data_IF_391951792922
#
_entry.id   IF_391951792922
#
_cell.length_a   1.000
_cell.length_b   1.000
_cell.length_c   1.000
_cell.angle_alpha   90.00
_cell.angle_beta   90.00
_cell.angle_gamma   90.00
#
_symmetry.space_group_name_H-M   'P 1'
#
loop_
_entity.id
_entity.type
_entity.pdbx_description
1 polymer ?
#
# COMPACT_ATOMS: atom_id res chain seq x y z
N UNK A 1 -37.27 5.98 33.47
CA UNK A 1 -37.06 7.49 32.56
C UNK A 1 -36.78 6.49 31.07
N UNK A 2 -37.53 6.79 30.49
CA UNK A 2 -37.11 6.36 29.00
C UNK A 2 -36.24 7.80 28.91
N UNK A 3 -34.65 7.42 28.75
CA UNK A 3 -33.70 7.79 28.21
C UNK A 3 -34.12 7.87 26.36
N UNK A 4 -34.38 9.24 25.75
CA UNK A 4 -34.58 9.70 24.51
C UNK A 4 -33.93 8.51 23.61
N UNK A 5 -33.94 8.21 22.67
CA UNK A 5 -33.06 7.15 21.83
C UNK A 5 -32.06 8.50 21.40
N UNK A 6 -32.81 9.32 20.74
CA UNK A 6 -31.72 10.33 20.28
C UNK A 6 -30.49 11.03 21.24
N UNK A 7 -31.10 11.20 22.66
CA UNK A 7 -29.91 11.51 23.58
C UNK A 7 -28.57 10.51 23.51
N UNK A 8 -28.81 9.09 23.87
CA UNK A 8 -28.07 7.92 23.75
C UNK A 8 -26.96 8.25 21.87
N UNK A 9 -27.89 8.74 21.02
CA UNK A 9 -26.93 8.47 19.53
C UNK A 9 -25.74 9.94 20.73
N UNK A 10 -25.60 10.47 21.06
CA UNK A 10 -24.35 11.67 21.60
C UNK A 10 -23.46 10.92 22.20
N UNK A 11 -23.83 10.11 23.03
CA UNK A 11 -22.42 9.06 23.56
C UNK A 11 -22.03 8.13 22.16
N UNK A 12 -22.66 7.91 21.30
CA UNK A 12 -22.00 6.58 20.26
C UNK A 12 -20.80 7.41 19.44
N UNK A 13 -19.77 6.50 19.13
CA UNK A 13 -18.66 6.74 18.44
C UNK A 13 -19.04 7.37 16.59
N UNK A 14 -18.31 8.48 16.46
CA UNK A 14 -18.69 9.08 15.19
C UNK A 14 -19.01 8.05 13.89
N UNK A 15 -18.51 6.92 14.16
CA UNK A 15 -18.76 6.12 12.89
C UNK A 15 -20.32 4.92 13.29
N UNK A 16 -20.75 5.27 14.28
CA UNK A 16 -21.99 4.61 15.13
C UNK A 16 -22.92 5.39 14.64
N UNK A 17 -23.97 4.93 13.95
CA UNK A 17 -25.66 5.21 14.55
C UNK A 17 -26.65 4.48 14.48
N UNK A 18 -27.25 5.19 15.48
CA UNK A 18 -28.85 4.07 15.64
C UNK A 18 -29.76 4.26 14.76
N UNK A 19 -30.16 3.24 14.14
CA UNK A 19 -31.50 2.76 13.52
C UNK A 19 -32.85 3.23 14.27
N UNK A 20 -33.28 4.17 14.05
CA UNK A 20 -33.96 4.33 14.84
C UNK A 20 -35.87 3.31 14.54
N UNK A 21 -35.70 2.46 13.61
CA UNK A 21 -36.23 2.34 13.15
C UNK A 21 -36.64 0.66 13.57
N UNK A 22 -35.17 0.06 13.48
CA UNK A 22 -34.80 -1.19 13.69
C UNK A 22 -34.79 -1.34 15.28
N UNK A 23 -34.18 -0.19 15.72
CA UNK A 23 -33.43 0.10 17.34
C UNK A 23 -32.19 -0.72 17.53
N UNK A 24 -30.92 -0.81 16.14
CA UNK A 24 -30.05 -1.16 16.56
C UNK A 24 -29.24 -0.37 16.00
N UNK A 25 -27.71 -0.36 16.61
CA UNK A 25 -26.70 0.64 16.32
C UNK A 25 -26.24 0.06 14.82
N UNK A 26 -25.90 0.79 14.06
CA UNK A 26 -24.96 0.79 12.72
C UNK A 26 -24.00 1.40 12.30
N UNK A 27 -22.81 0.52 11.34
CA UNK A 27 -22.35 1.62 11.07
C UNK A 27 -22.18 2.43 10.36
N UNK A 28 -22.05 3.56 10.03
CA UNK A 28 -22.30 4.93 9.26
C UNK A 28 -21.75 4.52 7.92
N UNK A 29 -22.23 4.45 6.62
CA UNK A 29 -21.62 4.20 5.23
C UNK A 29 -20.55 5.14 5.25
N UNK A 30 -19.06 4.77 4.65
CA UNK A 30 -18.06 5.39 4.43
C UNK A 30 -16.66 5.28 5.04
N UNK A 31 -16.04 5.53 4.89
CA UNK A 31 -14.58 5.38 5.93
C UNK A 31 -14.57 5.11 7.36
N UNK A 32 -14.30 3.99 7.41
CA UNK A 32 -14.05 3.76 8.90
C UNK A 32 -13.01 4.39 9.87
N UNK A 33 -13.07 5.17 10.91
CA UNK A 33 -12.01 5.65 11.88
C UNK A 33 -11.98 3.98 12.93
N UNK A 34 -10.91 3.31 12.61
CA UNK A 34 -10.69 1.86 13.50
C UNK A 34 -8.90 2.37 13.96
N UNK A 35 -9.44 1.78 15.44
CA UNK A 35 -7.75 1.62 16.01
C UNK A 35 -7.02 1.30 15.18
N UNK A 36 -5.55 1.70 15.37
CA UNK A 36 -4.36 1.23 14.92
C UNK A 36 -3.81 0.46 15.54
N UNK A 37 -2.83 -0.31 14.94
CA UNK A 37 -1.81 -1.34 16.00
C UNK A 37 -1.59 -0.61 16.33
N UNK A 38 -0.19 -1.32 17.10
CA UNK A 38 0.73 -1.14 18.06
C UNK A 38 1.92 -0.43 17.07
N UNK A 39 2.23 0.84 17.46
CA UNK A 39 3.22 1.50 16.89
C UNK A 39 4.60 0.85 16.94
N UNK A 40 5.02 -0.19 15.66
CA UNK A 40 6.50 -0.31 16.11
C UNK A 40 7.82 0.93 16.13
N UNK A 41 8.73 0.47 16.75
CA UNK A 41 9.51 1.87 16.93
C UNK A 41 10.79 1.44 16.32
N UNK A 42 11.77 0.93 14.84
CA UNK A 42 12.67 0.37 14.66
C UNK A 42 13.35 1.99 14.48
N UNK A 43 14.68 2.04 14.56
CA UNK A 43 15.49 3.41 14.50
C UNK A 43 15.84 3.74 13.15
N UNK A 44 15.73 2.26 12.00
CA UNK A 44 16.08 2.47 11.02
C UNK A 44 14.69 2.12 10.05
N UNK A 45 13.82 2.26 10.32
CA UNK A 45 12.31 2.23 9.59
C UNK A 45 11.07 3.10 10.26
N UNK A 46 10.84 3.99 9.07
CA UNK A 46 9.85 5.31 9.13
C UNK A 46 8.47 4.38 8.26
N UNK A 47 7.51 3.88 8.98
CA UNK A 47 6.33 3.35 8.33
C UNK A 47 4.77 4.16 9.19
N UNK A 48 3.90 4.33 8.11
CA UNK A 48 2.79 5.31 8.67
C UNK A 48 2.03 3.77 9.90
N UNK A 49 0.84 4.51 10.61
CA UNK A 49 -0.06 3.89 11.48
C UNK A 49 -0.58 3.15 11.02
N UNK A 50 -0.28 1.42 11.20
CA UNK A 50 -1.72 0.53 10.22
C UNK A 50 -2.87 0.39 11.19
N UNK A 51 -4.03 -0.14 10.52
CA UNK A 51 -5.50 -0.58 11.27
C UNK A 51 -4.97 -1.83 12.16
N UNK A 52 -5.77 -1.84 13.23
CA UNK A 52 -5.42 -3.36 13.86
C UNK A 52 -7.21 -3.67 13.39
N UNK A 53 -7.19 -4.92 12.36
CA UNK A 53 -8.26 -5.65 12.03
C UNK A 53 -8.55 -6.90 13.13
N UNK A 54 -8.20 -7.66 14.13
CA UNK A 54 -8.12 -8.44 15.38
C UNK A 54 -9.05 -7.82 15.88
N UNK A 55 -9.81 -6.75 15.64
CA UNK A 55 -10.71 -5.80 16.27
C UNK A 55 -12.25 -6.37 15.82
N UNK A 56 -12.69 -6.87 16.99
CA UNK A 56 -14.46 -6.82 16.51
C UNK A 56 -15.54 -6.10 16.62
N UNK A 57 -15.82 -5.64 15.25
CA UNK A 57 -16.78 -4.71 14.76
C UNK A 57 -17.98 -4.95 15.33
N UNK A 58 -18.44 -5.63 16.58
CA UNK A 58 -19.86 -6.11 16.88
C UNK A 58 -20.39 -5.52 17.55
N UNK A 59 -21.21 -4.47 16.57
CA UNK A 59 -22.60 -3.50 17.24
C UNK A 59 -24.29 -4.07 17.88
N UNK A 60 -23.42 -4.83 19.18
CA UNK A 60 -24.20 -5.37 20.28
C UNK A 60 -24.37 -6.71 20.92
N UNK A 61 -23.13 -6.67 21.58
CA UNK A 61 -22.70 -7.02 22.97
C UNK A 61 -22.21 -8.14 22.73
N UNK A 62 -22.03 -9.18 21.81
CA UNK A 62 -21.26 -10.35 21.79
C UNK A 62 -20.01 -10.31 21.93
N UNK A 63 -19.42 -9.96 22.84
CA UNK A 63 -17.43 -10.29 22.57
C UNK A 63 -17.87 -11.86 22.67
N UNK A 64 -16.95 -12.22 21.53
CA UNK A 64 -15.40 -13.01 21.60
C UNK A 64 -14.81 -13.77 20.37
N UNK A 65 -15.61 -13.63 19.32
CA UNK A 65 -14.69 -14.70 18.05
C UNK A 65 -14.40 -14.34 16.80
N UNK A 66 -15.46 -12.82 16.66
CA UNK A 66 -15.68 -13.14 15.09
C UNK A 66 -14.93 -10.88 15.24
N UNK A 67 -13.55 -11.15 14.52
CA UNK A 67 -12.70 -10.10 13.95
C UNK A 67 -13.18 -9.80 12.15
N UNK A 68 -12.73 -8.48 12.01
CA UNK A 68 -12.50 -8.25 10.82
C UNK A 68 -11.41 -9.68 9.66
N UNK A 69 -10.08 -9.87 10.46
CA UNK A 69 -9.67 -10.92 9.97
C UNK A 69 -9.96 -12.08 9.65
N UNK A 70 -10.82 -12.20 10.49
CA UNK A 70 -11.78 -13.58 10.44
C UNK A 70 -12.81 -13.76 9.82
N UNK A 71 -13.41 -13.00 9.50
CA UNK A 71 -14.80 -12.50 8.08
C UNK A 71 -14.15 -12.71 7.17
N UNK A 72 -12.81 -11.94 6.72
CA UNK A 72 -11.61 -12.26 5.90
C UNK A 72 -11.50 -13.29 5.04
N UNK A 73 -11.17 -14.31 6.07
CA UNK A 73 -11.04 -15.43 6.01
C UNK A 73 -12.09 -16.39 5.75
N UNK A 74 -13.42 -16.34 6.22
CA UNK A 74 -14.47 -16.77 5.61
C UNK A 74 -15.08 -16.22 4.75
N UNK A 75 -14.58 -15.07 3.90
CA UNK A 75 -15.19 -14.51 2.97
C UNK A 75 -14.25 -15.19 1.47
N UNK A 76 -12.89 -15.52 2.07
CA UNK A 76 -12.25 -16.22 0.92
C UNK A 76 -12.61 -17.73 0.99
N UNK A 77 -13.35 -18.13 1.78
CA UNK A 77 -13.94 -19.54 1.66
C UNK A 77 -15.34 -19.59 1.11
N UNK A 78 -16.18 -18.39 0.71
CA UNK A 78 -16.92 -18.46 0.18
C UNK A 78 -17.30 -19.20 -1.41
N UNK A 79 -18.35 -20.00 -1.74
CA UNK A 79 -18.54 -20.80 -3.23
C UNK A 79 -18.00 -19.91 -4.15
N UNK A 80 -18.42 -18.39 -4.09
CA UNK A 80 -18.33 -17.22 -4.89
C UNK A 80 -16.47 -17.18 -5.45
N UNK A 81 -16.41 -17.47 -4.47
CA UNK A 81 -14.38 -16.72 -4.26
C UNK A 81 -13.47 -17.76 -4.03
N UNK A 82 -13.92 -19.11 -3.79
CA UNK A 82 -13.40 -20.09 -4.25
C UNK A 82 -11.85 -20.29 -3.46
N UNK A 83 -11.63 -19.74 -2.20
CA UNK A 83 -9.94 -19.75 -1.44
C UNK A 83 -10.23 -20.27 -0.51
N UNK A 84 -10.69 -21.65 -0.14
CA UNK A 84 -11.14 -22.08 1.20
C UNK A 84 -9.51 -22.47 2.17
N UNK A 85 -9.03 -22.25 1.50
CA UNK A 85 -7.40 -22.42 1.97
C UNK A 85 -6.41 -21.55 1.90
N UNK A 86 -6.87 -20.24 2.52
CA UNK A 86 -6.89 -19.06 2.45
C UNK A 86 -6.98 -18.40 3.72
N UNK A 87 -5.68 -18.28 4.48
CA UNK A 87 -6.28 -17.28 6.00
C UNK A 87 -5.61 -16.24 5.86
N UNK A 88 -6.30 -15.37 6.72
CA UNK A 88 -5.54 -13.94 7.54
C UNK A 88 -4.99 -13.93 8.70
N UNK A 89 -3.80 -13.63 8.79
CA UNK A 89 -3.32 -13.15 10.13
C UNK A 89 -2.43 -11.52 10.21
N UNK A 90 -2.52 -11.24 11.32
CA UNK A 90 -2.06 -10.13 11.03
C UNK A 90 -0.72 -9.84 12.47
N UNK A 91 0.57 -9.60 12.22
CA UNK A 91 1.05 -8.53 12.83
C UNK A 91 0.92 -7.97 13.74
N UNK A 92 1.87 -7.91 15.27
CA UNK A 92 1.65 -6.45 16.60
C UNK A 92 2.03 -5.60 15.95
N UNK A 93 2.55 -5.30 14.82
CA UNK A 93 2.76 -4.37 13.73
C UNK A 93 1.73 -3.70 12.82
N UNK A 94 0.64 -4.72 12.68
CA UNK A 94 -0.03 -4.13 11.80
C UNK A 94 0.20 -4.62 10.15
N UNK A 95 0.97 -5.33 9.89
CA UNK A 95 1.09 -6.15 8.88
C UNK A 95 0.52 -7.22 8.42
N UNK A 96 -0.45 -7.86 7.70
CA UNK A 96 -1.61 -8.76 7.47
C UNK A 96 -0.60 -9.97 6.31
N UNK A 97 -0.39 -10.86 6.75
CA UNK A 97 0.18 -11.87 6.09
C UNK A 97 -1.00 -12.73 5.77
N UNK A 98 -1.12 -13.11 4.59
CA UNK A 98 -2.40 -13.94 3.77
C UNK A 98 -1.56 -15.22 3.53
N UNK A 99 -1.83 -16.32 4.33
CA UNK A 99 -1.23 -17.79 3.80
C UNK A 99 -2.15 -18.84 3.17
N UNK A 100 -1.73 -19.34 2.08
CA UNK A 100 -2.50 -20.19 0.94
C UNK A 100 -1.60 -21.67 0.86
N UNK A 101 -2.28 -22.37 0.17
CA UNK A 101 -1.53 -23.80 -0.20
C UNK A 101 -0.72 -23.87 -0.77
N UNK A 102 0.77 -24.71 -0.83
CA UNK A 102 1.37 -24.66 -1.67
C UNK A 102 3.00 -23.63 -0.96
N UNK A 103 2.75 -23.47 0.23
CA UNK A 103 3.68 -22.38 0.98
C UNK A 103 3.50 -21.02 0.24
N UNK A 104 2.03 -20.53 -0.34
CA UNK A 104 1.88 -19.54 -1.05
C UNK A 104 1.98 -18.46 0.51
N UNK A 105 2.78 -17.37 0.65
CA UNK A 105 2.82 -16.40 1.72
C UNK A 105 2.97 -15.18 1.26
N UNK A 106 1.38 -14.36 0.98
CA UNK A 106 1.18 -13.04 0.88
C UNK A 106 1.24 -11.73 1.74
N UNK A 107 1.75 -10.49 1.48
CA UNK A 107 2.12 -9.58 2.88
C UNK A 107 1.28 -8.48 2.26
N UNK A 108 0.51 -7.64 3.08
CA UNK A 108 -0.10 -6.69 2.97
C UNK A 108 -0.34 -5.64 3.90
N UNK A 109 -1.48 -4.68 4.09
CA UNK A 109 -1.38 -3.35 5.02
C UNK A 109 -3.01 -3.33 4.54
N UNK A 110 -3.97 -3.12 5.40
CA UNK A 110 -4.92 -2.34 5.15
C UNK A 110 -5.38 -0.72 5.20
N UNK A 111 -5.34 -0.50 3.47
CA UNK A 111 -4.91 0.74 3.35
C UNK A 111 -6.75 1.77 3.53
N UNK A 112 -7.67 1.31 3.56
CA UNK A 112 -8.75 2.10 3.55
C UNK A 112 -9.76 1.16 3.76
N UNK A 113 -10.68 1.33 5.02
CA UNK A 113 -11.92 0.42 5.38
C UNK A 113 -12.76 1.31 5.05
N UNK A 114 -13.89 1.01 4.80
CA UNK A 114 -15.36 1.32 4.18
C UNK A 114 -16.09 0.88 4.47
N UNK A 115 -17.41 1.09 5.08
CA UNK A 115 -18.97 0.41 5.37
C UNK A 115 -19.37 0.64 3.46
N UNK A 116 -19.35 -0.08 3.34
CA UNK A 116 -20.58 -0.28 2.16
C UNK A 116 -22.34 -0.12 2.71
N UNK A 117 -23.35 -0.16 1.60
CA UNK A 117 -24.48 0.12 2.14
C UNK A 117 -24.82 -1.65 2.41
N UNK A 118 -25.83 -1.38 3.27
CA UNK A 118 -26.46 -2.70 4.31
C UNK A 118 -26.75 -3.94 3.40
N UNK A 119 -26.51 -5.19 3.76
CA UNK A 119 -26.67 -6.24 2.27
C UNK A 119 -25.63 -6.26 1.44
N UNK A 120 -24.48 -5.40 1.46
CA UNK A 120 -23.68 -5.52 -0.10
C UNK A 120 -23.08 -6.91 0.25
N UNK A 121 -23.33 -7.73 -0.87
CA UNK A 121 -22.67 -8.76 -0.59
C UNK A 121 -21.10 -9.15 -0.39
N UNK A 122 -20.57 -10.18 0.08
CA UNK A 122 -19.15 -10.29 0.46
C UNK A 122 -18.50 -10.41 -1.27
N UNK A 123 -16.96 -10.08 -1.61
CA UNK A 123 -16.21 -9.84 -3.18
C UNK A 123 -15.19 -9.57 -2.81
N UNK A 124 -14.54 -10.53 -3.69
CA UNK A 124 -12.84 -10.25 -4.05
C UNK A 124 -12.73 -9.20 -5.43
N UNK A 125 -12.42 -7.81 -5.18
CA UNK A 125 -12.22 -7.32 -6.43
C UNK A 125 -10.85 -6.82 -6.28
N UNK A 126 -9.83 -6.53 -7.93
CA UNK A 126 -9.50 -5.66 -8.12
C UNK A 126 -9.01 -4.62 -8.27
N UNK A 127 -8.77 -3.43 -8.50
CA UNK A 127 -9.22 -2.06 -8.64
C UNK A 127 -8.19 -1.62 -9.65
N UNK A 128 -8.42 -0.48 -10.64
CA UNK A 128 -7.78 -0.34 -11.52
C UNK A 128 -6.14 0.13 -11.35
N UNK A 129 -5.63 -0.01 -9.93
CA UNK A 129 -4.31 0.44 -9.64
C UNK A 129 -3.78 -1.27 -9.55
N UNK A 130 -4.61 -2.11 -8.99
CA UNK A 130 -4.38 -3.26 -9.00
C UNK A 130 -4.52 -3.73 -7.84
N UNK A 131 -5.13 -2.85 -6.85
CA UNK A 131 -5.13 -3.10 -5.23
C UNK A 131 -6.32 -4.19 -5.47
N UNK A 132 -6.19 -5.47 -4.28
CA UNK A 132 -6.80 -6.13 -3.73
C UNK A 132 -8.00 -5.12 -2.81
N UNK A 133 -9.26 -5.22 -3.27
CA UNK A 133 -10.42 -4.94 -2.13
C UNK A 133 -11.22 -6.28 -1.70
N UNK A 134 -11.30 -6.68 -0.31
CA UNK A 134 -12.44 -7.82 -0.06
C UNK A 134 -13.45 -7.16 0.58
N UNK A 135 -14.90 -7.03 0.02
CA UNK A 135 -15.72 -7.01 1.11
C UNK A 135 -16.13 -8.02 1.91
N UNK A 136 -16.76 -8.04 3.25
CA UNK A 136 -16.68 -8.64 4.49
C UNK A 136 -18.48 -8.79 4.18
N UNK A 137 -18.97 -9.96 4.92
CA UNK A 137 -20.55 -10.37 5.44
C UNK A 137 -21.14 -9.19 5.91
N UNK A 138 -20.90 -8.34 6.33
CA UNK A 138 -20.89 -6.93 7.61
C UNK A 138 -20.72 -5.78 6.41
N UNK A 139 -21.06 -5.66 4.90
CA UNK A 139 -20.61 -5.25 3.93
C UNK A 139 -19.05 -3.82 3.95
N UNK A 140 -18.33 -4.38 4.79
CA UNK A 140 -16.99 -3.90 5.06
C UNK A 140 -16.24 -4.06 3.89
N UNK A 141 -15.77 -3.30 3.55
CA UNK A 141 -14.69 -3.14 2.09
C UNK A 141 -13.69 -3.12 2.51
N UNK A 142 -12.59 -3.52 2.79
CA UNK A 142 -10.94 -3.52 3.21
C UNK A 142 -9.95 -3.86 1.80
N UNK A 143 -9.54 -2.53 1.28
CA UNK A 143 -8.68 -2.15 0.24
C UNK A 143 -7.29 -2.70 0.67
N UNK A 144 -6.46 -3.38 0.41
CA UNK A 144 -4.80 -4.06 0.67
C UNK A 144 -4.07 -3.36 -0.41
N UNK A 145 -2.93 -2.76 0.80
CA UNK A 145 -1.92 -2.47 -0.20
C UNK A 145 -0.45 -3.23 0.08
N UNK A 146 0.42 -3.97 -1.09
CA UNK A 146 1.51 -4.87 -0.61
C UNK A 146 2.58 -4.58 0.61
N UNK A 147 3.01 -4.97 1.28
CA UNK A 147 3.89 -4.41 2.28
C UNK A 147 5.40 -5.64 2.29
N UNK A 148 6.56 -4.65 2.88
CA UNK A 148 7.45 -5.99 3.26
C UNK A 148 7.29 -6.77 3.75
N UNK A 149 7.68 -8.26 3.87
CA UNK A 149 7.51 -9.77 4.90
C UNK A 149 7.55 -9.29 6.35
N UNK A 150 8.02 -8.62 6.72
CA UNK A 150 8.55 -8.23 8.29
C UNK A 150 9.64 -7.12 8.34
N UNK A 151 9.36 -5.73 9.03
CA UNK A 151 10.56 -5.03 9.39
C UNK A 151 11.64 -5.07 10.10
N UNK A 152 11.51 -5.48 10.72
CA UNK A 152 12.96 -6.33 11.49
C UNK A 152 13.88 -7.22 10.51
N UNK A 153 13.23 -7.86 10.18
CA UNK A 153 13.80 -8.85 8.87
C UNK A 153 14.53 -8.05 8.22
N UNK A 154 13.57 -6.87 7.66
CA UNK A 154 14.19 -6.28 6.53
C UNK A 154 15.17 -5.05 6.94
N UNK A 155 15.06 -4.73 7.67
CA UNK A 155 16.27 -3.64 8.50
C UNK A 155 17.68 -4.62 9.01
N UNK A 156 17.55 -5.88 9.40
CA UNK A 156 18.66 -6.80 9.35
C UNK A 156 18.96 -6.64 8.36
N UNK A 157 18.46 -6.93 6.99
CA UNK A 157 19.42 -7.22 5.47
C UNK A 157 19.33 -6.01 5.20
N UNK A 158 19.53 -4.55 5.92
CA UNK A 158 20.03 -3.20 5.43
C UNK A 158 20.73 -2.66 6.15
N UNK A 159 22.14 -3.31 6.91
CA UNK A 159 22.73 -2.39 7.79
C UNK A 159 23.13 -1.23 7.61
N UNK A 160 23.28 -0.22 8.63
CA UNK A 160 23.65 1.41 8.34
C UNK A 160 22.71 2.16 7.44
N UNK A 161 21.53 1.78 6.54
CA UNK A 161 21.05 2.10 5.45
C UNK A 161 19.50 2.30 6.48
N UNK A 162 18.40 3.20 5.83
CA UNK A 162 17.13 3.45 6.22
C UNK A 162 15.99 2.82 5.51
N UNK A 163 14.85 2.74 5.67
CA UNK A 163 13.69 2.03 5.14
C UNK A 163 12.56 3.34 5.66
N UNK A 164 11.55 3.79 4.37
CA UNK A 164 11.14 4.47 4.15
C UNK A 164 9.79 4.14 3.90
N UNK A 165 9.17 3.79 3.96
CA UNK A 165 7.38 3.13 3.54
C UNK A 165 5.97 4.50 4.04
N UNK A 166 5.68 5.21 2.85
CA UNK A 166 4.41 5.86 2.73
C UNK A 166 3.11 5.37 2.90
N UNK A 167 1.74 6.29 3.05
CA UNK A 167 0.75 5.85 3.06
C UNK A 167 -0.04 5.25 2.05
N UNK A 168 0.88 5.12 0.64
CA UNK A 168 0.29 4.50 -0.36
C UNK A 168 0.97 3.11 -0.78
N UNK A 169 2.08 3.10 -0.34
CA UNK A 169 3.01 1.80 -0.34
C UNK A 169 4.24 1.83 -0.87
N UNK A 170 4.47 2.72 -1.50
CA UNK A 170 5.86 2.71 -2.22
C UNK A 170 7.00 3.01 -0.48
N UNK A 171 8.32 2.56 -0.94
CA UNK A 171 9.18 2.21 -0.39
C UNK A 171 10.69 2.58 -0.60
N UNK A 172 10.90 3.93 -0.05
CA UNK A 172 12.65 4.80 -0.46
C UNK A 172 12.87 3.68 0.60
N UNK A 173 14.40 2.93 -0.37
CA UNK A 173 15.69 2.56 0.37
C UNK A 173 16.69 3.34 0.40
N UNK A 174 16.95 3.28 1.76
CA UNK A 174 18.51 4.22 1.62
C UNK A 174 19.27 3.42 2.47
N UNK A 175 20.69 2.87 1.15
CA UNK A 175 21.96 1.47 1.22
C UNK A 175 22.84 2.44 2.43
N UNK A 176 22.94 4.07 2.67
CA UNK A 176 24.04 4.50 3.23
C UNK A 176 23.35 5.70 4.21
N UNK A 177 23.03 5.38 4.73
CA UNK A 177 21.86 6.70 5.64
C UNK A 177 23.35 7.66 5.98
N UNK A 178 24.32 7.30 6.24
CA UNK A 178 25.07 8.11 6.64
C UNK A 178 26.02 9.40 5.69
N UNK A 179 25.69 9.05 4.53
CA UNK A 179 25.84 9.49 2.95
C UNK A 179 24.96 10.22 2.44
N UNK A 180 24.50 11.65 2.76
CA UNK A 180 23.27 12.02 2.05
C UNK A 180 23.47 12.11 0.39
N UNK A 181 24.40 12.06 0.36
CA UNK A 181 24.69 11.78 -1.22
C UNK A 181 24.67 10.29 -2.02
N UNK A 182 24.14 9.72 -1.54
CA UNK A 182 24.22 7.84 -1.51
C UNK A 182 22.64 7.84 -2.34
N UNK A 183 22.92 7.06 -3.71
CA UNK A 183 21.79 6.77 -4.22
C UNK A 183 20.62 6.09 -3.36
N UNK A 184 19.70 6.44 -3.26
CA UNK A 184 18.33 5.55 -2.95
C UNK A 184 17.68 5.08 -4.06
N UNK A 185 17.42 3.74 -3.05
CA UNK A 185 16.17 2.75 -4.11
C UNK A 185 14.91 3.15 -3.98
N UNK A 186 13.77 3.93 -4.94
CA UNK A 186 12.19 3.82 -4.50
C UNK A 186 11.68 2.97 -5.52
N UNK A 187 10.49 2.28 -4.79
CA UNK A 187 10.08 0.92 -5.41
C UNK A 187 8.75 0.39 -4.33
N UNK A 188 7.91 -0.50 -5.04
CA UNK A 188 6.74 -0.99 -4.15
C UNK A 188 7.29 -2.42 -4.38
N UNK A 189 6.57 -3.04 -3.20
CA UNK A 189 7.12 -4.69 -2.57
C UNK A 189 5.66 -4.95 -3.57
N UNK A 190 6.19 -6.47 -4.25
CA UNK A 190 5.29 -7.37 -4.95
C UNK A 190 4.67 -8.62 -3.33
N UNK A 191 3.67 -8.62 -3.56
CA UNK A 191 2.85 -9.33 -1.92
C UNK A 191 3.60 -10.57 -1.42
N UNK A 192 4.08 -11.03 -3.06
CA UNK A 192 4.43 -12.53 -2.56
C UNK A 192 5.98 -13.09 -2.03
N UNK A 193 5.65 -13.53 -1.48
CA UNK A 193 7.00 -14.05 -0.70
C UNK A 193 7.42 -15.59 -0.79
N UNK A 194 8.36 -15.42 -1.64
CA UNK A 194 9.17 -16.74 -2.09
C UNK A 194 9.77 -17.28 -1.42
N UNK A 195 10.56 -18.69 -1.72
CA UNK A 195 11.79 -19.25 -1.20
C UNK A 195 12.95 -18.35 -2.53
N UNK A 196 14.18 -18.24 -1.64
CA UNK A 196 15.46 -17.21 -1.99
C UNK A 196 15.70 -18.05 -3.02
N UNK A 197 16.48 -17.62 -4.31
CA UNK A 197 16.56 -18.60 -5.86
C UNK A 197 18.41 -18.92 -5.51
N UNK A 198 18.29 -20.01 -5.74
CA UNK A 198 19.98 -20.83 -5.53
C UNK A 198 20.83 -19.79 -5.77
N UNK A 199 21.66 -19.95 -4.83
CA UNK A 199 22.59 -18.95 -4.85
C UNK A 199 22.39 -17.30 -4.28
N UNK A 200 21.48 -16.63 -4.23
CA UNK A 200 21.71 -15.60 -4.00
C UNK A 200 22.09 -15.63 -2.72
N UNK A 201 22.62 -14.40 -1.81
CA UNK A 201 22.90 -14.28 -0.73
C UNK A 201 21.49 -13.53 0.01
N UNK A 202 21.52 -13.47 1.40
CA UNK A 202 21.07 -12.55 2.05
C UNK A 202 21.59 -11.08 2.07
N UNK A 203 20.86 -10.12 1.78
CA UNK A 203 20.34 -8.82 1.64
C UNK A 203 20.01 -8.54 0.35
N UNK A 204 20.21 -6.90 0.15
CA UNK A 204 19.66 -6.49 -0.99
C UNK A 204 20.35 -6.77 -2.47
N UNK A 205 19.46 -7.31 -3.41
CA UNK A 205 20.32 -8.25 -4.47
C UNK A 205 19.48 -7.22 -5.67
N UNK A 206 20.36 -6.78 -6.62
CA UNK A 206 19.69 -5.58 -7.55
C UNK A 206 20.16 -6.14 -8.83
N UNK A 207 19.01 -6.87 -9.70
CA UNK A 207 18.77 -7.35 -10.71
C UNK A 207 18.52 -6.49 -12.27
N UNK A 208 19.26 -6.36 -13.59
CA UNK A 208 18.72 -5.91 -14.60
C UNK A 208 19.32 -4.75 -14.95
N UNK A 209 18.60 -4.05 -15.78
CA UNK A 209 19.17 -2.36 -16.08
C UNK A 209 17.99 -1.51 -16.21
N UNK A 210 17.97 -0.58 -16.15
CA UNK A 210 17.07 0.73 -16.50
C UNK A 210 16.01 0.67 -15.31
N UNK A 211 14.76 0.75 -16.88
CA UNK A 211 12.77 0.37 -15.92
C UNK A 211 12.84 -0.87 -15.50
N UNK A 212 13.91 -2.25 -16.11
CA UNK A 212 13.82 -3.42 -15.93
C UNK A 212 14.51 -4.04 -14.50
N UNK A 213 15.35 -2.64 -13.83
CA UNK A 213 15.89 -3.42 -12.62
C UNK A 213 14.76 -3.81 -11.43
N UNK A 214 15.36 -4.46 -10.76
CA UNK A 214 14.15 -4.69 -9.37
C UNK A 214 15.20 -5.58 -8.33
N UNK A 215 14.44 -5.45 -7.43
CA UNK A 215 15.51 -5.42 -6.13
C UNK A 215 14.95 -6.49 -5.45
N UNK A 216 15.83 -7.67 -5.43
CA UNK A 216 15.54 -9.09 -4.68
C UNK A 216 16.07 -8.98 -3.38
N UNK A 217 14.87 -8.80 -2.00
CA UNK A 217 15.40 -8.60 -0.65
C UNK A 217 15.29 -9.85 -0.56
N UNK A 218 16.63 -10.92 -0.03
CA UNK A 218 16.85 -12.09 0.43
C UNK A 218 16.63 -11.63 2.48
N UNK A 219 15.89 -12.70 2.84
CA UNK A 219 16.08 -12.41 4.42
C UNK A 219 16.69 -13.86 4.64
N UNK A 220 17.03 -13.60 6.21
CA UNK A 220 17.54 -14.59 6.87
C UNK A 220 17.42 -16.21 7.15
N UNK A 221 16.07 -16.27 6.54
CA UNK A 221 15.04 -17.17 6.89
C UNK A 221 14.79 -18.37 5.27
N UNK A 222 15.93 -17.80 4.52
CA UNK A 222 16.02 -18.37 3.21
C UNK A 222 14.78 -17.70 1.90
N UNK A 223 13.92 -16.71 2.76
CA UNK A 223 12.96 -16.37 1.75
C UNK A 223 13.35 -14.96 1.16
N UNK A 224 12.34 -14.67 -0.28
CA UNK A 224 12.69 -13.36 -0.29
C UNK A 224 11.84 -12.63 -1.20
N UNK A 225 12.01 -11.42 -1.20
CA UNK A 225 10.65 -10.52 -1.84
C UNK A 225 11.34 -9.81 -3.03
N UNK A 226 10.22 -9.56 -4.03
CA UNK A 226 10.51 -8.56 -5.25
C UNK A 226 10.28 -6.93 -5.02
N UNK A 227 11.03 -5.81 -4.80
CA UNK A 227 10.42 -4.71 -4.89
C UNK A 227 10.97 -4.18 -6.56
N UNK A 228 9.53 -3.90 -6.91
CA UNK A 228 9.80 -2.97 -8.40
C UNK A 228 9.93 -2.09 -8.17
N UNK A 229 10.73 -1.09 -9.58
CA UNK A 229 11.15 0.43 -9.48
C UNK A 229 9.19 1.10 -9.48
N UNK A 230 9.69 2.41 -8.34
CA UNK A 230 7.70 3.07 -8.37
C UNK A 230 8.73 4.32 -8.21
N UNK A 231 7.58 5.42 -8.71
CA UNK A 231 7.92 6.37 -8.25
C UNK A 231 8.21 6.81 -6.84
N UNK A 232 9.15 7.77 -6.81
CA UNK A 232 9.51 8.13 -4.99
C UNK A 232 8.14 8.42 -4.26
N UNK A 233 8.02 9.90 -5.38
CA UNK A 233 6.99 10.53 -4.25
C UNK A 233 5.68 11.32 -5.16
N UNK A 234 4.56 10.48 -5.16
CA UNK A 234 3.07 10.54 -5.98
C UNK A 234 2.95 11.77 -6.04
N UNK A 235 2.57 12.57 -5.32
CA UNK A 235 2.03 14.00 -5.22
C UNK A 235 2.98 14.68 -6.06
N UNK A 236 4.83 14.32 -6.05
CA UNK A 236 5.25 15.75 -6.96
C UNK A 236 5.16 15.23 -8.40
N UNK A 237 5.02 14.02 -8.64
CA UNK A 237 4.27 13.69 -10.07
C UNK A 237 2.74 14.96 -10.42
N UNK A 238 1.86 14.48 -9.21
CA UNK A 238 0.35 14.64 -9.36
C UNK A 238 0.52 16.53 -9.77
N UNK A 239 1.66 17.22 -9.21
CA UNK A 239 1.63 18.47 -9.06
C UNK A 239 2.61 19.09 -10.40
N UNK A 240 3.91 18.18 -10.93
CA UNK A 240 4.32 18.91 -11.33
C UNK A 240 4.33 18.40 -13.19
N UNK A 241 3.49 17.35 -13.41
CA UNK A 241 2.90 16.52 -14.68
C UNK A 241 2.26 17.32 -15.50
N UNK A 242 1.39 17.95 -14.86
CA UNK A 242 0.09 18.97 -15.43
C UNK A 242 0.91 19.99 -15.69
N UNK A 243 1.52 20.78 -14.97
CA UNK A 243 2.71 21.74 -15.49
C UNK A 243 3.38 21.54 -16.72
N UNK A 244 4.49 20.28 -16.70
CA UNK A 244 5.24 19.90 -17.54
C UNK A 244 4.31 19.56 -19.05
N UNK A 245 3.23 19.11 -18.81
CA UNK A 245 2.15 18.65 -19.94
C UNK A 245 1.34 19.92 -20.60
N UNK A 246 1.37 20.63 -19.81
CA UNK A 246 0.50 22.23 -19.95
C UNK A 246 -1.04 21.88 -19.83
N UNK A 247 -1.40 20.48 -19.08
CA UNK A 247 -2.67 19.88 -19.13
C UNK A 247 -3.14 20.15 -17.68
N UNK A 248 -3.62 21.54 -16.84
CA UNK A 248 -4.14 21.76 -15.99
C UNK A 248 -5.34 20.05 -14.91
N UNK A 249 -5.98 19.29 -16.07
CA UNK A 249 -6.95 18.21 -16.00
C UNK A 249 -5.55 16.73 -15.80
N UNK A 250 -4.63 16.73 -15.90
CA UNK A 250 -4.04 15.47 -16.05
C UNK A 250 -3.97 14.81 -14.51
N UNK A 251 -4.53 13.24 -15.01
CA UNK A 251 -4.91 12.81 -13.76
C UNK A 251 -3.85 11.68 -14.26
N UNK A 252 -3.80 10.72 -13.11
CA UNK A 252 -2.13 9.77 -12.91
C UNK A 252 -3.31 8.22 -12.36
N UNK A 253 -2.77 7.15 -12.86
CA UNK A 253 -3.51 5.81 -12.04
C UNK A 253 -2.10 5.41 -11.94
N UNK A 254 -1.52 5.23 -10.77
CA UNK A 254 -0.76 4.50 -10.01
C UNK A 254 -0.54 3.05 -9.44
N UNK A 255 -0.20 1.86 -10.56
CA UNK A 255 -0.61 0.95 -10.26
C UNK A 255 0.57 -0.06 -9.19
N UNK A 256 0.00 -1.07 -8.67
CA UNK A 256 0.66 -1.94 -7.36
C UNK A 256 2.14 -2.82 -8.09
N UNK A 257 2.42 -2.26 -9.04
CA UNK A 257 3.56 -2.85 -10.35
C UNK A 257 4.02 -1.93 -10.29
N UNK A 258 4.47 -0.67 -10.03
CA UNK A 258 4.88 1.27 -9.91
C UNK A 258 5.05 1.78 -11.06
N UNK A 259 4.02 1.00 -12.27
CA UNK A 259 3.80 1.73 -13.76
C UNK A 259 2.73 3.14 -13.13
N UNK A 260 2.64 4.00 -13.82
CA UNK A 260 1.72 4.82 -14.30
C UNK A 260 0.82 5.45 -15.35
N UNK A 261 0.06 5.11 -15.06
CA UNK A 261 -1.00 5.59 -16.47
C UNK A 261 -1.57 6.53 -16.41
N UNK A 262 -1.79 7.47 -17.31
CA UNK A 262 -2.04 9.16 -17.62
C UNK A 262 -2.91 9.21 -18.72
N UNK A 263 -4.09 10.28 -19.10
CA UNK A 263 -4.25 10.15 -20.61
C UNK A 263 -3.97 11.88 -20.67
N UNK A 264 -3.26 11.63 -21.90
CA UNK A 264 -2.63 13.23 -22.14
C UNK A 264 -3.38 13.66 -24.07
N UNK A 265 -3.99 14.45 -24.18
CA UNK A 265 -4.60 14.61 -25.83
C UNK A 265 -4.94 13.33 -26.15
N UNK A 266 -6.03 12.30 -25.38
CA UNK A 266 -6.75 11.57 -25.55
C UNK A 266 -5.98 10.29 -25.96
N UNK A 267 -5.12 10.09 -25.22
CA UNK A 267 -3.67 9.10 -25.80
C UNK A 267 -3.21 8.64 -24.64
N UNK A 268 -3.34 7.13 -24.46
CA UNK A 268 -2.86 6.78 -22.78
C UNK A 268 -1.61 6.69 -22.80
N UNK A 269 -0.95 7.17 -21.83
CA UNK A 269 0.27 6.74 -21.47
C UNK A 269 0.88 6.29 -21.17
N UNK A 270 2.37 5.64 -20.62
CA UNK A 270 2.36 4.55 -20.07
C UNK A 270 3.98 5.67 -19.41
N UNK A 271 4.17 5.76 -17.91
CA UNK A 271 5.36 6.33 -17.45
C UNK A 271 5.87 4.61 -16.23
N UNK A 272 7.43 4.41 -16.67
CA UNK A 272 8.27 3.81 -16.08
C UNK A 272 9.47 3.84 -15.61
N UNK A 273 8.92 4.52 -14.14
CA UNK A 273 10.47 4.98 -13.09
C UNK A 273 11.52 4.23 -13.14
N UNK A 274 12.59 4.65 -12.94
CA UNK A 274 13.99 4.03 -12.68
C UNK A 274 13.87 3.87 -10.80
N UNK A 275 14.70 2.56 -10.65
CA UNK A 275 14.95 2.18 -9.72
C UNK A 275 15.26 3.36 -8.22
N UNK A 276 16.45 3.56 -9.16
CA UNK A 276 17.35 4.17 -8.59
C UNK A 276 17.22 6.16 -8.58
N UNK A 277 17.28 6.86 -7.06
CA UNK A 277 16.97 8.18 -7.21
C UNK A 277 18.15 9.00 -6.54
N UNK A 278 18.53 9.54 -7.25
CA UNK A 278 19.38 10.67 -6.89
C UNK A 278 19.61 11.53 -6.25
N UNK A 279 20.07 12.14 -5.17
CA UNK A 279 20.23 13.38 -4.07
C UNK A 279 20.89 14.23 -4.86
N UNK A 280 20.76 15.40 -5.22
CA UNK A 280 20.86 16.88 -6.28
C UNK A 280 21.19 17.85 -5.06
N UNK A 281 21.80 18.71 -5.27
CA UNK A 281 22.29 19.89 -4.32
C UNK A 281 20.87 21.17 -4.63
N UNK A 282 19.63 20.77 -4.74
CA UNK A 282 18.74 21.94 -5.18
C UNK A 282 18.03 21.35 -4.00
N UNK A 283 17.48 23.25 -3.57
CA UNK A 283 15.80 23.05 -3.18
C UNK A 283 14.65 23.61 -3.84
N UNK A 284 14.13 23.28 -4.25
CA UNK A 284 13.06 23.49 -5.21
C UNK A 284 11.13 24.32 -4.14
N UNK A 285 10.88 25.06 -4.46
CA UNK A 285 9.53 25.41 -3.69
C UNK A 285 8.50 24.51 -4.58
N UNK A 286 8.52 23.71 -5.75
CA UNK A 286 7.56 23.23 -6.01
C UNK A 286 8.99 22.22 -6.85
N UNK A 287 8.05 20.81 -7.02
CA UNK A 287 8.56 19.52 -7.54
C UNK A 287 8.85 20.24 -9.17
N UNK A 288 9.57 19.89 -10.04
CA UNK A 288 9.46 20.03 -11.53
C UNK A 288 9.71 18.63 -12.69
N UNK A 289 9.04 18.72 -13.38
CA UNK A 289 9.52 17.48 -14.64
C UNK A 289 10.00 18.75 -15.57
N UNK A 290 11.24 17.95 -15.60
CA UNK A 290 12.00 17.88 -17.33
C UNK A 290 11.98 16.84 -18.69
N UNK A 291 11.37 17.37 -19.28
CA UNK A 291 11.84 16.61 -20.70
C UNK A 291 13.63 16.54 -20.96
N UNK A 292 13.56 15.28 -20.82
CA UNK A 292 15.08 15.31 -21.25
C UNK A 292 14.71 14.42 -22.89
N UNK A 293 14.10 14.00 -23.05
CA UNK A 293 14.11 13.02 -24.49
C UNK A 293 12.59 13.19 -24.55
N UNK A 294 11.85 13.59 -25.31
CA UNK A 294 10.79 13.98 -26.24
C UNK A 294 9.67 12.33 -25.99
N UNK A 295 8.80 12.37 -25.40
CA UNK A 295 8.04 11.29 -25.84
C UNK A 295 8.55 9.75 -25.02
N UNK A 296 9.75 9.82 -24.38
CA UNK A 296 10.74 8.90 -24.30
C UNK A 296 11.56 8.88 -23.07
N UNK A 297 11.94 10.03 -22.29
CA UNK A 297 12.86 10.15 -21.10
C UNK A 297 12.21 11.52 -20.14
N UNK A 298 11.71 11.47 -18.99
CA UNK A 298 11.13 12.88 -18.31
C UNK A 298 12.47 12.13 -17.05
N UNK A 299 12.72 13.58 -15.98
CA UNK A 299 13.60 13.53 -15.20
C UNK A 299 12.65 14.48 -13.70
N UNK A 300 12.29 13.54 -12.95
CA UNK A 300 11.44 14.56 -11.90
C UNK A 300 12.16 14.99 -10.36
N UNK A 301 12.57 16.15 -10.60
CA UNK A 301 12.89 16.38 -9.43
C UNK A 301 11.96 17.19 -8.57
N UNK A 302 11.99 16.41 -6.95
CA UNK A 302 11.01 16.70 -6.01
C UNK A 302 11.67 17.72 -5.05
N UNK A 303 10.61 18.36 -3.89
CA UNK A 303 10.99 19.63 -3.28
C UNK A 303 12.37 19.33 -2.46
N UNK A 304 12.40 17.91 -2.05
CA UNK A 304 13.63 17.57 -1.54
C UNK A 304 15.02 17.67 -2.32
N UNK A 305 14.60 17.62 -3.33
CA UNK A 305 15.68 17.71 -4.37
C UNK A 305 16.39 15.93 -4.68
N UNK A 306 15.00 15.39 -4.62
CA UNK A 306 15.86 13.79 -5.13
C UNK A 306 15.10 13.77 -6.45
N UNK A 307 16.20 13.39 -7.44
CA UNK A 307 15.92 13.28 -9.04
C UNK A 307 15.74 11.39 -9.14
N UNK A 308 14.25 11.51 -10.18
CA UNK A 308 14.46 10.23 -10.39
C UNK A 308 14.16 10.52 -12.38
N UNK A 309 14.71 9.37 -13.09
CA UNK A 309 14.16 9.12 -13.96
C UNK A 309 13.26 7.99 -14.42
N UNK A 310 12.15 8.59 -15.45
CA UNK A 310 11.25 7.86 -15.76
C UNK A 310 10.64 8.16 -16.84
N UNK A 311 10.98 6.60 -17.45
CA UNK A 311 10.83 5.96 -18.91
C UNK A 311 9.02 6.66 -19.45
N UNK A 312 8.76 7.19 -20.68
CA UNK A 312 7.40 7.58 -21.16
C UNK A 312 7.39 6.70 -22.18
N UNK A 313 5.98 6.18 -22.52
CA UNK A 313 5.71 5.39 -23.58
C UNK A 313 4.32 5.49 -23.69
N UNK A 314 3.99 5.72 -25.54
CA UNK A 314 2.17 5.26 -25.32
C UNK A 314 1.54 3.63 -24.85
N UNK A 315 0.68 4.37 -24.11
CA UNK A 315 0.20 2.59 -24.09
C UNK A 315 -1.02 1.86 -25.36
N UNK A 316 -0.54 0.90 -25.35
CA UNK A 316 -1.40 0.12 -26.61
C UNK A 316 -2.87 -0.17 -26.08
#
# INVERSE_FOLDING_TARGET
>A
ELVQLTEIAKFLHQDIELDVKTKKLKLKKGKLKLPKSKKLVLQNVIMPELFDLNIGLNLGGTFASQTILTDLTNVLALPKINFPNFSFEQSETGIVKVKGPENIELTFRAAIIEQLDEGTEPSMDVDEEGKYALTTSESQQITFISMPKDLELLAEVIPGGTVEINDTGEVTIDLNAEDETADKLAGIFDPEIKLAESGLKEGVNIEGIGINQIVKIVYKDGTMQIMRPAVQERISVDVAGPVAANEPGLTFIYRTNGQVFYNLGGIKWLAEPELKVNKVNVSLKEPVIKIIQPDELVELTTTKGFRQLIHIKRAD
#
